data_IF_320839871980
#
_entry.id   IF_320839871980
#
_cell.length_a   1.000
_cell.length_b   1.000
_cell.length_c   1.000
_cell.angle_alpha   90.00
_cell.angle_beta   90.00
_cell.angle_gamma   90.00
#
_symmetry.space_group_name_H-M   'P 1'
#
loop_
_entity.id
_entity.type
_entity.pdbx_description
1 polymer ?
#
# COMPACT_ATOMS: atom_id res chain seq x y z
N UNK A 1 26.63 34.99 -7.65
CA UNK A 1 25.60 34.16 -8.60
C UNK A 1 25.87 32.61 -7.94
N UNK A 2 26.33 32.18 -6.75
CA UNK A 2 26.27 30.98 -6.84
C UNK A 2 24.91 31.01 -5.45
N UNK A 3 24.63 31.87 -4.89
CA UNK A 3 23.68 31.57 -3.52
C UNK A 3 22.27 31.41 -4.15
N UNK A 4 21.84 31.78 -5.52
CA UNK A 4 20.17 32.06 -5.51
C UNK A 4 20.29 30.43 -6.60
N UNK A 5 21.57 29.47 -6.83
CA UNK A 5 21.24 28.09 -7.15
C UNK A 5 20.62 27.24 -6.42
N UNK A 6 21.52 27.86 -5.09
CA UNK A 6 21.21 26.61 -3.42
C UNK A 6 19.82 26.64 -3.11
N UNK A 7 18.98 27.80 -3.50
CA UNK A 7 17.65 28.52 -3.01
C UNK A 7 16.85 27.28 -3.75
N UNK A 8 17.19 27.59 -4.92
CA UNK A 8 16.38 26.77 -6.01
C UNK A 8 15.97 25.33 -5.57
N UNK A 9 17.17 24.89 -5.72
CA UNK A 9 17.10 23.08 -5.44
C UNK A 9 16.88 22.58 -4.36
N UNK A 10 17.10 23.89 -3.01
CA UNK A 10 16.18 23.59 -1.97
C UNK A 10 14.62 23.02 -1.85
N UNK A 11 13.96 23.95 -2.59
CA UNK A 11 12.99 24.56 -2.93
C UNK A 11 12.21 22.90 -3.91
N UNK A 12 12.96 22.56 -4.84
CA UNK A 12 12.55 21.25 -5.54
C UNK A 12 12.36 20.20 -4.51
N UNK A 13 13.18 20.12 -3.33
CA UNK A 13 13.02 18.91 -3.18
C UNK A 13 12.41 18.55 -1.96
N UNK A 14 11.92 19.58 -1.26
CA UNK A 14 10.98 19.66 -0.34
C UNK A 14 9.68 19.63 -1.31
N UNK A 15 9.35 19.78 -2.46
CA UNK A 15 7.77 19.77 -3.27
C UNK A 15 7.48 17.89 -3.05
N UNK A 16 9.19 17.44 -3.77
CA UNK A 16 8.97 16.18 -3.76
C UNK A 16 8.57 15.40 -2.54
N UNK A 17 9.33 15.52 -1.45
CA UNK A 17 9.35 14.96 -0.35
C UNK A 17 7.95 14.99 0.44
N UNK A 18 7.35 16.06 0.17
CA UNK A 18 5.59 15.99 0.56
C UNK A 18 4.87 15.30 0.15
N UNK A 19 5.18 14.97 -1.89
CA UNK A 19 4.16 14.19 -2.71
C UNK A 19 4.12 12.91 -2.28
N UNK A 20 5.61 12.28 -1.97
CA UNK A 20 6.11 10.42 -1.60
C UNK A 20 5.60 10.75 -0.35
N UNK A 21 5.57 11.44 0.33
CA UNK A 21 4.82 10.68 2.30
C UNK A 21 3.23 10.91 1.98
N UNK A 22 2.86 11.78 1.14
CA UNK A 22 1.22 11.51 0.71
C UNK A 22 0.79 9.93 0.20
N UNK A 23 1.30 9.90 -1.30
CA UNK A 23 1.16 8.94 -1.43
C UNK A 23 1.83 7.25 -0.34
N UNK A 24 2.53 7.52 0.37
CA UNK A 24 3.02 6.42 1.08
C UNK A 24 1.91 6.19 2.44
N UNK A 25 1.41 7.11 2.88
CA UNK A 25 0.30 7.56 3.40
C UNK A 25 -0.68 6.76 3.08
N UNK A 26 -1.08 6.94 1.82
CA UNK A 26 -2.83 6.77 0.80
C UNK A 26 -2.59 4.77 0.69
N UNK A 27 -1.35 4.84 0.32
CA UNK A 27 -1.16 2.80 0.19
C UNK A 27 -1.46 2.28 1.27
N UNK A 28 -0.57 2.85 2.13
CA UNK A 28 -0.84 2.02 3.66
C UNK A 28 -2.59 2.19 3.56
N UNK A 29 -3.02 3.24 3.83
CA UNK A 29 -4.30 3.29 4.09
C UNK A 29 -5.15 2.30 3.24
N UNK A 30 -4.66 2.36 1.98
CA UNK A 30 -5.41 1.72 1.03
C UNK A 30 -5.51 0.02 1.51
N UNK A 31 -4.15 -0.66 1.77
CA UNK A 31 -4.30 -1.78 2.55
C UNK A 31 -5.12 -2.33 3.18
N UNK A 32 -4.96 -1.47 4.35
CA UNK A 32 -5.83 -1.76 4.92
C UNK A 32 -7.10 -1.41 4.85
N UNK A 33 -7.92 -0.90 4.31
CA UNK A 33 -8.86 -0.62 3.27
C UNK A 33 -9.35 -2.19 2.53
N UNK A 34 -8.53 -2.79 1.77
CA UNK A 34 -8.74 -4.05 1.08
C UNK A 34 -8.67 -4.99 1.87
N UNK A 35 -7.82 -5.02 2.80
CA UNK A 35 -7.80 -5.97 4.11
C UNK A 35 -9.18 -6.29 4.57
N UNK A 36 -9.64 -4.98 5.40
CA UNK A 36 -11.37 -4.88 5.98
C UNK A 36 -12.44 -5.50 4.76
N UNK A 37 -11.93 -5.15 4.05
CA UNK A 37 -13.23 -5.44 2.69
C UNK A 37 -13.30 -7.22 2.69
N UNK A 38 -11.98 -7.36 2.36
CA UNK A 38 -11.77 -8.84 2.33
C UNK A 38 -12.66 -9.39 3.61
N UNK A 39 -11.79 -9.22 5.05
CA UNK A 39 -12.51 -9.62 6.07
C UNK A 39 -14.09 -9.51 5.97
N UNK A 40 -14.68 -8.47 5.60
CA UNK A 40 -16.48 -8.43 5.82
C UNK A 40 -17.10 -9.32 4.68
N UNK A 41 -16.42 -9.66 3.72
CA UNK A 41 -17.13 -10.23 2.69
C UNK A 41 -16.26 -11.41 2.28
N UNK A 42 -15.41 -12.75 3.04
CA UNK A 42 -14.81 -13.30 3.51
C UNK A 42 -15.98 -14.95 3.14
N UNK A 43 -16.63 -14.71 4.15
CA UNK A 43 -17.95 -15.55 4.51
C UNK A 43 -18.45 -15.86 3.17
N UNK A 44 -18.74 -14.74 2.33
CA UNK A 44 -19.42 -15.33 1.16
C UNK A 44 -18.35 -15.97 0.21
N UNK A 45 -17.39 -16.00 -0.24
CA UNK A 45 -16.09 -16.49 -0.96
C UNK A 45 -16.05 -17.55 -1.06
N UNK A 46 -15.98 -17.95 -2.45
CA UNK A 46 -15.63 -19.13 -2.83
C UNK A 46 -13.99 -18.90 -2.30
N UNK A 47 -13.45 -20.29 -2.16
CA UNK A 47 -11.59 -20.38 -2.22
C UNK A 47 -10.70 -19.66 -3.34
N UNK A 48 -11.22 -19.76 -4.78
CA UNK A 48 -11.42 -19.37 -5.73
C UNK A 48 -11.26 -17.74 -5.80
N UNK A 49 -12.38 -17.00 -5.43
CA UNK A 49 -12.60 -15.79 -5.27
C UNK A 49 -11.61 -15.33 -3.95
N UNK A 50 -11.78 -16.04 -3.10
CA UNK A 50 -10.40 -15.56 -1.96
C UNK A 50 -8.94 -15.42 -2.81
N UNK A 51 -8.92 -16.63 -3.49
CA UNK A 51 -7.13 -16.53 -4.21
C UNK A 51 -7.05 -15.14 -5.80
N UNK A 52 -8.30 -15.03 -5.85
CA UNK A 52 -8.26 -14.34 -6.55
C UNK A 52 -8.45 -12.18 -6.45
N UNK A 53 -8.58 -12.97 -5.28
CA UNK A 53 -8.81 -11.04 -4.63
C UNK A 53 -7.32 -10.87 -3.76
N UNK A 54 -6.62 -12.33 -3.48
CA UNK A 54 -4.82 -11.84 -3.22
C UNK A 54 -4.27 -11.47 -4.25
N UNK A 55 -4.44 -11.97 -5.59
CA UNK A 55 -3.59 -11.44 -6.84
C UNK A 55 -4.32 -10.12 -7.15
N UNK A 56 -5.28 -9.65 -6.72
CA UNK A 56 -5.69 -8.38 -7.15
C UNK A 56 -5.02 -7.49 -6.14
N UNK A 57 -4.30 -7.91 -4.60
CA UNK A 57 -3.69 -7.01 -3.68
C UNK A 57 -1.98 -6.82 -4.30
N UNK A 58 -1.36 -8.16 -4.82
CA UNK A 58 -0.53 -8.17 -5.66
C UNK A 58 -0.15 -7.57 -7.11
N UNK A 59 -1.41 -7.43 -7.75
CA UNK A 59 -1.39 -6.34 -8.90
C UNK A 59 -1.27 -5.31 -8.09
N UNK A 60 -1.63 -4.46 -7.25
CA UNK A 60 -1.67 -3.45 -6.85
C UNK A 60 -0.43 -3.27 -6.52
N UNK A 61 0.40 -3.74 -6.01
CA UNK A 61 1.39 -4.26 -5.46
C UNK A 61 2.81 -3.85 -6.47
N UNK A 62 2.62 -4.34 -7.28
CA UNK A 62 3.19 -3.96 -8.40
C UNK A 62 2.93 -2.91 -9.34
N UNK A 63 1.60 -2.43 -9.41
CA UNK A 63 1.65 -1.27 -10.12
C UNK A 63 2.20 0.05 -8.89
N UNK A 64 2.53 0.25 -7.79
CA UNK A 64 3.26 0.95 -7.28
C UNK A 64 4.56 0.52 -7.83
N UNK A 65 5.07 -0.48 -7.73
CA UNK A 65 6.64 -0.73 -8.52
C UNK A 65 6.63 -0.09 -9.63
N UNK A 66 5.93 -0.20 -10.71
CA UNK A 66 6.33 0.33 -12.07
C UNK A 66 6.10 1.87 -12.10
N UNK A 67 5.47 2.01 -11.13
CA UNK A 67 5.25 3.69 -10.93
C UNK A 67 6.80 4.28 -10.42
N UNK A 68 7.46 3.71 -9.75
CA UNK A 68 8.71 3.81 -8.97
C UNK A 68 8.04 4.09 -7.83
N UNK A 69 7.37 3.72 -6.86
CA UNK A 69 6.97 4.02 -5.68
C UNK A 69 7.24 2.55 -4.62
N UNK A 70 8.41 2.41 -4.78
CA UNK A 70 8.36 0.95 -3.89
C UNK A 70 8.25 0.76 -2.49
N UNK A 71 8.26 2.17 -1.65
CA UNK A 71 8.06 2.50 -0.10
C UNK A 71 6.50 2.54 -0.39
N UNK A 72 5.82 3.02 -1.23
CA UNK A 72 4.27 2.71 -1.02
C UNK A 72 4.34 1.50 -1.63
N UNK A 73 4.52 0.34 -2.09
CA UNK A 73 4.12 -0.70 -2.45
C UNK A 73 4.24 -1.65 -1.27
N UNK A 74 5.29 -1.84 -0.29
CA UNK A 74 5.51 -2.03 0.80
C UNK A 74 4.34 -1.96 1.85
N UNK A 75 4.44 -0.42 2.15
CA UNK A 75 3.19 0.12 3.14
C UNK A 75 1.97 -0.59 2.50
N UNK A 76 1.44 -0.61 1.17
CA UNK A 76 0.43 -1.13 0.82
C UNK A 76 0.17 -2.54 1.45
N UNK A 77 1.26 -3.36 1.31
CA UNK A 77 1.25 -5.05 1.96
C UNK A 77 0.99 -4.65 3.48
N UNK A 78 2.29 -3.82 4.26
CA UNK A 78 2.14 -3.90 5.38
C UNK A 78 1.19 -3.52 5.73
N UNK A 79 0.37 -2.42 4.99
CA UNK A 79 -1.28 -2.46 5.79
C UNK A 79 -1.72 -3.55 5.40
N UNK A 80 -2.32 -4.15 4.38
CA UNK A 80 -3.06 -5.03 4.13
C UNK A 80 -2.53 -5.96 5.46
N UNK A 81 -1.40 -6.68 5.46
CA UNK A 81 -1.73 -8.29 6.27
C UNK A 81 -1.53 -7.62 7.69
N UNK A 82 -0.88 -6.59 8.21
CA UNK A 82 -1.10 -6.45 9.87
C UNK A 82 -2.78 -5.81 10.05
N UNK A 83 -3.53 -5.60 9.00
CA UNK A 83 -5.09 -5.27 9.69
C UNK A 83 -5.77 -6.58 9.15
N UNK A 84 -5.30 -7.64 8.64
CA UNK A 84 -5.73 -9.04 8.81
C UNK A 84 -5.09 -9.71 9.70
N UNK A 85 -3.61 -9.39 10.43
CA UNK A 85 -3.37 -10.35 11.75
C UNK A 85 -4.11 -9.94 12.90
N UNK A 86 -4.41 -8.45 13.18
CA UNK A 86 -4.93 -8.16 14.17
C UNK A 86 -6.25 -8.34 14.12
N UNK A 87 -7.18 -8.34 12.49
CA UNK A 87 -8.86 -8.15 13.03
C UNK A 87 -8.79 -9.55 12.53
N UNK A 88 -8.55 -10.91 11.89
CA UNK A 88 -8.94 -12.44 11.94
C UNK A 88 -7.82 -13.10 11.91
N UNK A 89 -7.62 -13.72 12.84
CA UNK A 89 -6.47 -14.91 13.26
C UNK A 89 -6.76 -15.46 12.21
N UNK A 90 -8.31 -16.57 11.94
CA UNK A 90 -8.00 -17.65 11.29
C UNK A 90 -7.78 -17.53 9.48
N UNK A 91 -8.27 -15.92 9.10
CA UNK A 91 -8.05 -15.45 7.74
C UNK A 91 -6.18 -15.33 7.41
N UNK A 92 -5.48 -14.91 8.63
CA UNK A 92 -3.90 -14.91 8.78
C UNK A 92 -3.48 -15.81 8.54
N UNK A 93 -4.22 -17.26 9.04
CA UNK A 93 -3.37 -18.37 8.60
C UNK A 93 -3.64 -18.58 7.40
N UNK A 94 -4.70 -18.71 6.79
CA UNK A 94 -4.81 -19.15 5.49
C UNK A 94 -4.30 -18.06 4.12
N UNK A 95 -4.21 -17.01 4.60
CA UNK A 95 -3.30 -16.94 3.50
C UNK A 95 -1.40 -16.58 3.86
N UNK A 96 -1.37 -16.57 5.35
CA UNK A 96 0.44 -15.90 5.50
C UNK A 96 1.09 -17.23 6.21
#
# INVERSE_FOLDING_TARGET
MNRLYFIAVLLLVTACSCKEGRINKAARTNGESDARTLIDGVSDMSQLEVEGYILGVKAIEYGYIEEGHEKAARLYIEGFENYIRENSDSLAREIF
#
